data_IF_523144438579
#
_entry.id   IF_523144438579
#
_cell.length_a   1.000
_cell.length_b   1.000
_cell.length_c   1.000
_cell.angle_alpha   90.00
_cell.angle_beta   90.00
_cell.angle_gamma   90.00
#
_symmetry.space_group_name_H-M   'P 1'
#
loop_
_entity.id
_entity.type
_entity.pdbx_description
1 polymer ?
#
# COMPACT_ATOMS: atom_id res chain seq x y z
N UNK A 1 -10.17 -32.78 18.71
CA UNK A 1 -9.54 -32.00 17.60
C UNK A 1 -9.32 -31.48 16.21
N UNK A 2 -10.12 -32.19 15.72
CA UNK A 2 -10.99 -32.30 13.87
C UNK A 2 -11.05 -31.17 13.49
N UNK A 3 -12.04 -29.77 14.13
CA UNK A 3 -12.73 -29.01 13.27
C UNK A 3 -11.53 -27.74 13.04
N UNK A 4 -10.63 -27.01 13.68
CA UNK A 4 -9.78 -26.09 13.90
C UNK A 4 -8.95 -26.75 12.58
N UNK A 5 -8.62 -27.93 12.26
CA UNK A 5 -7.60 -28.33 11.23
C UNK A 5 -8.17 -28.02 9.89
N UNK A 6 -9.45 -27.76 9.71
CA UNK A 6 -9.90 -27.78 8.48
C UNK A 6 -10.58 -25.96 8.31
N UNK A 7 -10.47 -25.12 9.42
CA UNK A 7 -10.87 -23.45 9.81
C UNK A 7 -9.67 -22.72 9.08
N UNK A 8 -8.39 -22.94 9.33
CA UNK A 8 -7.13 -22.52 8.90
C UNK A 8 -7.14 -22.48 7.48
N UNK A 9 -6.80 -23.52 6.58
CA UNK A 9 -7.42 -23.77 5.47
C UNK A 9 -8.61 -23.23 4.09
N UNK A 10 -9.50 -23.27 4.80
CA UNK A 10 -10.60 -22.55 4.24
C UNK A 10 -10.46 -20.85 4.57
N UNK A 11 -10.55 -20.47 5.36
CA UNK A 11 -10.11 -19.03 5.81
C UNK A 11 -9.07 -18.81 4.53
N UNK A 12 -7.77 -19.52 4.24
CA UNK A 12 -6.55 -19.11 3.94
C UNK A 12 -6.96 -19.28 2.27
N UNK A 13 -7.64 -19.93 2.12
CA UNK A 13 -8.40 -19.82 0.59
C UNK A 13 -9.06 -18.87 0.36
N UNK A 14 -9.69 -18.51 1.09
CA UNK A 14 -10.80 -17.70 1.25
C UNK A 14 -10.43 -16.49 0.67
N UNK A 15 -9.34 -15.50 1.73
CA UNK A 15 -8.57 -14.05 2.34
C UNK A 15 -7.45 -14.15 0.82
N UNK A 16 -6.84 -15.44 0.69
CA UNK A 16 -5.38 -15.57 0.78
C UNK A 16 -5.22 -16.72 -0.68
N UNK A 17 -6.19 -16.96 -1.59
CA UNK A 17 -6.15 -17.88 -2.81
C UNK A 17 -5.44 -16.87 -3.94
N UNK A 18 -4.57 -17.72 -5.09
CA UNK A 18 -4.57 -16.41 -6.44
C UNK A 18 -5.93 -16.09 -6.83
N UNK A 19 -6.78 -16.93 -6.54
CA UNK A 19 -8.28 -16.45 -7.01
C UNK A 19 -8.79 -15.13 -6.69
N UNK A 20 -8.91 -14.77 -5.13
CA UNK A 20 -8.83 -13.92 -3.80
C UNK A 20 -8.17 -12.85 -4.42
N UNK A 21 -7.05 -12.96 -4.29
CA UNK A 21 -5.91 -11.64 -4.86
C UNK A 21 -5.87 -11.36 -6.61
N UNK A 22 -6.53 -12.08 -7.43
CA UNK A 22 -7.07 -11.38 -8.66
C UNK A 22 -7.99 -10.69 -8.63
N UNK A 23 -9.35 -11.18 -7.40
CA UNK A 23 -10.48 -10.74 -7.38
C UNK A 23 -10.46 -8.81 -6.65
N UNK A 24 -9.92 -9.22 -5.99
CA UNK A 24 -9.55 -7.67 -4.83
C UNK A 24 -8.66 -6.93 -5.70
N UNK A 25 -7.06 -7.43 -6.60
CA UNK A 25 -6.84 -6.17 -7.20
C UNK A 25 -7.76 -6.04 -8.06
N UNK A 26 -8.57 -6.15 -8.85
CA UNK A 26 -10.02 -6.18 -10.16
C UNK A 26 -11.00 -4.56 -8.77
N UNK A 27 -11.21 -5.32 -8.13
CA UNK A 27 -12.00 -4.86 -6.57
C UNK A 27 -11.46 -3.15 -6.24
N UNK A 28 -10.61 -3.43 -5.48
CA UNK A 28 -9.49 -2.13 -5.65
C UNK A 28 -9.14 -1.23 -6.39
N UNK A 29 -8.46 -1.77 -7.92
CA UNK A 29 -8.32 -0.80 -8.94
C UNK A 29 -9.60 -0.25 -9.42
N UNK A 30 -11.37 -0.87 -9.77
CA UNK A 30 -12.13 -0.03 -10.13
C UNK A 30 -12.64 0.60 -9.06
N UNK A 31 -12.62 0.71 -7.80
CA UNK A 31 -13.07 1.48 -6.89
C UNK A 31 -11.75 2.34 -6.84
N UNK A 32 -10.78 2.38 -6.82
CA UNK A 32 -9.90 3.54 -6.73
C UNK A 32 -9.94 4.47 -8.37
N UNK A 33 -10.83 3.73 -9.19
CA UNK A 33 -10.96 4.79 -10.64
C UNK A 33 -12.56 5.83 -10.04
N UNK A 34 -13.14 4.98 -9.67
CA UNK A 34 -14.48 5.11 -9.41
C UNK A 34 -14.43 6.52 -8.86
N UNK A 35 -13.39 6.53 -7.40
CA UNK A 35 -13.40 7.16 -5.98
C UNK A 35 -12.52 8.81 -6.88
N UNK A 36 -11.52 8.11 -7.57
CA UNK A 36 -11.23 9.44 -8.51
C UNK A 36 -11.93 10.66 -8.58
N UNK A 37 -12.93 9.85 -9.46
CA UNK A 37 -13.65 10.75 -10.94
C UNK A 37 -14.53 11.01 -9.27
N UNK A 38 -15.15 10.62 -8.65
CA UNK A 38 -16.33 11.12 -7.64
C UNK A 38 -15.55 12.19 -6.79
N UNK A 39 -14.48 12.20 -6.44
CA UNK A 39 -13.59 13.19 -6.00
C UNK A 39 -12.93 14.27 -6.72
N UNK A 40 -13.00 14.04 -7.40
CA UNK A 40 -12.74 15.04 -8.58
C UNK A 40 -14.42 15.93 -9.14
N UNK A 41 -15.41 15.46 -8.78
CA UNK A 41 -16.39 15.78 -8.93
C UNK A 41 -16.81 16.70 -8.24
N UNK A 42 -16.68 16.47 -6.78
CA UNK A 42 -16.61 17.07 -5.52
C UNK A 42 -15.57 18.42 -5.79
N UNK A 43 -14.56 18.59 -6.00
CA UNK A 43 -13.71 19.62 -6.17
C UNK A 43 -14.55 20.38 -7.24
N UNK A 44 -14.44 20.46 -8.48
CA UNK A 44 -15.29 21.18 -9.21
C UNK A 44 -16.87 21.53 -8.95
N UNK A 45 -17.79 21.09 -8.13
CA UNK A 45 -19.01 21.11 -8.09
C UNK A 45 -18.73 22.74 -6.33
N UNK A 46 -17.86 22.40 -5.67
CA UNK A 46 -17.36 23.41 -4.91
C UNK A 46 -16.26 24.21 -5.59
N UNK A 47 -15.76 24.18 -6.26
CA UNK A 47 -15.40 25.37 -7.11
C UNK A 47 -16.29 26.28 -7.92
N UNK A 48 -17.59 25.56 -8.51
CA UNK A 48 -19.05 26.15 -8.82
C UNK A 48 -19.40 27.11 -8.30
N UNK A 49 -19.27 26.87 -6.99
CA UNK A 49 -19.78 27.27 -5.65
C UNK A 49 -21.32 26.75 -5.61
N UNK A 50 -21.51 25.34 -6.11
CA UNK A 50 -22.59 24.53 -6.16
C UNK A 50 -23.03 24.04 -4.61
N UNK A 51 -22.09 23.97 -4.02
CA UNK A 51 -22.09 23.49 -2.77
C UNK A 51 -20.73 24.19 -1.75
N UNK A 52 -21.49 25.29 -0.61
CA UNK A 52 -20.81 25.37 -0.17
C UNK A 52 -20.35 24.56 1.29
N UNK A 53 -19.57 24.37 1.47
CA UNK A 53 -18.57 23.35 2.57
C UNK A 53 -17.83 24.32 3.49
N UNK A 54 -18.28 24.39 4.73
CA UNK A 54 -17.00 25.33 5.47
C UNK A 54 -15.58 24.96 5.75
N UNK A 55 -15.76 23.59 5.37
CA UNK A 55 -14.52 23.18 5.88
C UNK A 55 -13.53 23.05 4.68
N UNK A 56 -12.49 23.80 4.74
CA UNK A 56 -11.43 24.20 3.95
C UNK A 56 -10.36 22.97 3.77
N UNK A 57 -10.62 22.07 3.59
CA UNK A 57 -9.85 21.12 3.84
C UNK A 57 -8.89 21.17 2.21
N UNK A 58 -7.84 20.82 2.63
CA UNK A 58 -6.42 20.75 1.01
C UNK A 58 -6.62 20.03 0.20
N UNK A 59 -7.67 18.94 0.62
CA UNK A 59 -7.76 17.91 -0.41
C UNK A 59 -8.46 18.19 -1.21
N UNK A 60 -9.69 19.28 -0.74
CA UNK A 60 -10.97 19.48 -1.78
C UNK A 60 -10.53 20.83 -2.54
N UNK A 61 -9.43 21.95 -2.54
CA UNK A 61 -8.78 22.51 -3.01
C UNK A 61 -8.54 22.70 -4.06
N UNK A 62 -7.58 21.61 -5.09
CA UNK A 62 -7.25 21.88 -5.81
C UNK A 62 -7.22 20.19 -6.86
N UNK A 63 -7.32 20.42 -7.95
CA UNK A 63 -8.07 19.65 -8.79
C UNK A 63 -6.97 18.03 -8.63
N UNK A 64 -5.62 19.17 -8.79
CA UNK A 64 -4.44 17.50 -8.64
C UNK A 64 -4.45 16.54 -7.57
N UNK A 65 -5.39 16.95 -6.15
CA UNK A 65 -5.24 16.68 -4.86
C UNK A 65 -6.18 15.05 -5.20
N UNK A 66 -6.91 15.32 -6.25
CA UNK A 66 -7.94 13.70 -6.80
C UNK A 66 -7.03 12.83 -6.56
N UNK A 67 -5.69 13.16 -7.32
CA UNK A 67 -4.81 11.48 -7.23
C UNK A 67 -4.54 10.91 -6.23
N UNK A 68 -4.64 11.63 -5.01
CA UNK A 68 -4.27 11.07 -3.51
C UNK A 68 -5.38 9.78 -3.54
N UNK A 69 -6.73 10.19 -4.04
CA UNK A 69 -7.53 8.85 -3.43
C UNK A 69 -7.13 7.56 -4.22
N UNK A 70 -7.02 7.29 -5.89
CA UNK A 70 -6.25 6.35 -6.13
C UNK A 70 -5.33 5.80 -5.71
N UNK A 71 -4.67 6.65 -5.18
CA UNK A 71 -3.10 6.10 -4.85
C UNK A 71 -3.55 5.31 -3.52
N UNK A 72 -4.21 6.18 -2.23
CA UNK A 72 -4.48 5.43 -1.53
C UNK A 72 -5.30 4.38 -1.61
N UNK A 73 -6.04 3.77 -2.14
CA UNK A 73 -6.54 2.98 -2.57
C UNK A 73 -5.47 1.70 -2.98
N UNK A 74 -4.81 2.16 -3.38
CA UNK A 74 -3.42 1.13 -4.40
C UNK A 74 -2.92 0.76 -3.10
N UNK A 75 -2.15 1.66 -1.97
CA UNK A 75 -1.50 1.25 -0.80
C UNK A 75 -2.28 0.46 -0.22
N UNK A 76 -3.97 0.33 -0.31
CA UNK A 76 -4.45 -0.82 0.58
C UNK A 76 -4.71 -2.02 -0.32
N UNK A 77 -4.38 -2.00 -1.04
CA UNK A 77 -3.81 -3.51 -1.88
C UNK A 77 -2.36 -3.99 -1.88
N UNK A 78 -1.38 -2.80 -2.18
CA UNK A 78 0.00 -3.48 -1.56
C UNK A 78 0.10 -3.92 -0.38
N UNK A 79 -0.45 -3.31 0.89
CA UNK A 79 -0.65 -4.13 2.33
C UNK A 79 -1.09 -5.25 1.91
N UNK A 80 -2.18 -5.31 1.37
CA UNK A 80 -2.71 -6.38 1.60
C UNK A 80 -1.91 -7.82 0.37
N UNK A 81 -1.15 -7.17 -0.33
CA UNK A 81 -0.51 -8.57 -0.77
C UNK A 81 1.10 -8.33 -0.25
N UNK A 82 1.29 -7.79 0.78
CA UNK A 82 2.32 -7.72 1.64
C UNK A 82 1.77 -9.21 2.89
N UNK A 83 0.43 -9.46 3.12
CA UNK A 83 0.11 -10.13 4.11
C UNK A 83 -0.31 -11.38 3.15
N UNK A 84 -0.16 -11.27 1.90
CA UNK A 84 -0.85 -12.49 0.81
C UNK A 84 0.73 -13.54 0.87
N UNK A 85 1.98 -12.56 0.76
CA UNK A 85 3.23 -13.06 0.29
C UNK A 85 3.75 -14.03 1.82
N UNK A 86 3.28 -13.42 3.08
CA UNK A 86 4.19 -13.53 3.89
C UNK A 86 3.86 -15.37 4.61
N UNK A 87 2.84 -16.09 3.87
CA UNK A 87 2.89 -17.18 4.05
C UNK A 87 3.93 -17.70 2.98
N UNK A 88 4.41 -17.23 1.69
CA UNK A 88 5.20 -17.80 1.07
C UNK A 88 6.61 -17.94 1.70
N UNK A 89 7.91 -18.43 0.67
CA UNK A 89 8.95 -18.28 0.61
C UNK A 89 9.62 -16.93 1.22
N UNK A 90 10.66 -16.98 2.08
CA UNK A 90 11.11 -15.87 2.91
C UNK A 90 11.62 -14.92 2.14
N UNK A 91 12.43 -15.08 0.90
CA UNK A 91 13.14 -14.61 -0.38
C UNK A 91 11.87 -13.69 -1.18
N UNK A 92 10.85 -14.93 -1.31
CA UNK A 92 9.67 -14.39 -2.21
C UNK A 92 9.01 -13.36 -1.55
N UNK A 93 8.65 -13.47 -0.03
CA UNK A 93 8.22 -12.12 0.55
C UNK A 93 9.20 -10.95 0.59
N UNK A 94 10.44 -10.76 1.00
CA UNK A 94 10.93 -9.43 0.92
C UNK A 94 11.16 -9.35 -0.52
N UNK A 95 11.40 -10.06 -1.64
CA UNK A 95 10.92 -9.44 -2.92
C UNK A 95 9.78 -8.68 -3.26
N UNK A 96 8.95 -9.47 -2.75
CA UNK A 96 7.59 -8.50 -2.92
C UNK A 96 7.26 -7.26 -2.17
N UNK A 97 7.94 -7.01 -1.10
CA UNK A 97 8.02 -5.86 -0.86
C UNK A 97 9.01 -5.18 -1.07
N UNK A 98 9.85 -5.43 -1.26
CA UNK A 98 10.85 -4.38 -1.83
C UNK A 98 10.08 -3.72 -3.87
N UNK A 99 9.17 -4.54 -4.90
CA UNK A 99 8.36 -4.29 -5.31
C UNK A 99 7.40 -2.75 -4.87
N UNK A 100 7.08 -3.28 -3.79
CA UNK A 100 5.81 -2.00 -3.16
C UNK A 100 6.50 -1.01 -2.99
N UNK A 101 7.64 -0.95 -1.81
CA UNK A 101 8.75 0.02 -1.17
C UNK A 101 9.42 0.61 -2.72
N UNK A 102 9.52 0.47 -3.46
CA UNK A 102 10.35 0.64 -5.14
C UNK A 102 9.18 1.79 -5.77
N UNK A 103 7.77 1.04 -5.50
CA UNK A 103 6.84 1.99 -6.26
C UNK A 103 6.53 3.01 -5.30
N UNK A 104 6.35 3.00 -4.19
CA UNK A 104 5.96 4.40 -3.36
C UNK A 104 7.06 5.02 -3.25
N UNK A 105 8.28 4.36 -3.12
CA UNK A 105 9.41 5.43 -3.29
C UNK A 105 9.22 6.57 -4.77
N UNK A 106 9.00 5.37 -6.11
CA UNK A 106 9.08 6.56 -7.09
C UNK A 106 7.99 7.33 -7.09
N UNK A 107 6.61 7.26 -6.31
CA UNK A 107 5.54 7.55 -6.22
C UNK A 107 5.91 9.24 -5.25
N UNK A 108 6.46 9.04 -4.32
CA UNK A 108 6.86 10.13 -3.78
C UNK A 108 7.81 11.11 -4.03
N UNK A 109 9.41 10.51 -4.81
CA UNK A 109 10.00 11.10 -5.68
C UNK A 109 8.82 12.13 -6.99
N UNK A 110 8.24 11.84 -7.40
CA UNK A 110 6.92 12.55 -8.32
C UNK A 110 6.63 13.60 -7.84
N UNK A 111 6.15 13.44 -6.68
CA UNK A 111 5.63 14.23 -5.79
C UNK A 111 6.51 15.69 -5.45
N UNK A 112 7.74 15.09 -5.18
CA UNK A 112 9.03 16.02 -4.08
C UNK A 112 9.53 16.68 -5.77
N UNK A 113 9.48 16.20 -6.61
CA UNK A 113 9.66 16.85 -7.86
C UNK A 113 9.03 17.90 -8.11
N UNK A 114 7.69 17.74 -8.12
CA UNK A 114 6.35 18.87 -8.18
C UNK A 114 6.74 20.12 -7.48
N UNK A 115 7.12 19.66 -6.30
CA UNK A 115 7.41 21.05 -5.51
C UNK A 115 8.61 21.25 -5.67
N UNK A 116 9.54 21.34 -6.65
CA UNK A 116 11.03 21.57 -6.46
C UNK A 116 10.88 23.48 -7.36
N UNK A 117 11.55 23.96 -6.54
CA UNK A 117 12.07 25.87 -7.27
C UNK A 117 13.00 25.62 -7.97
N UNK A 118 12.72 25.94 -9.61
CA UNK A 118 13.62 25.77 -10.71
C UNK A 118 14.74 26.72 -10.62
N UNK A 119 15.41 27.14 -9.27
CA UNK A 119 16.52 28.20 -8.74
C UNK A 119 17.81 27.44 -9.05
N UNK A 120 19.00 28.40 -9.49
CA UNK A 120 20.02 28.44 -9.79
C UNK A 120 20.46 28.04 -7.90
N UNK A 121 20.15 28.23 -6.96
CA UNK A 121 20.50 27.99 -5.72
C UNK A 121 20.34 26.34 -5.05
N UNK A 122 20.06 25.74 -5.82
CA UNK A 122 19.58 24.75 -5.83
C UNK A 122 20.45 24.01 -4.28
N UNK A 123 21.66 23.91 -4.12
CA UNK A 123 22.14 23.78 -2.41
C UNK A 123 21.62 24.56 -1.02
N UNK A 124 21.50 25.81 -1.59
CA UNK A 124 21.33 26.66 -0.32
C UNK A 124 19.60 26.76 -0.12
N UNK A 125 18.66 26.17 -0.72
CA UNK A 125 17.16 25.83 -0.72
C UNK A 125 17.51 24.43 0.17
N UNK A 126 16.78 24.48 1.36
CA UNK A 126 16.76 23.42 2.57
C UNK A 126 15.66 22.14 2.07
N UNK A 127 15.08 22.65 0.89
CA UNK A 127 13.82 21.43 0.31
C UNK A 127 14.29 20.72 -0.54
N UNK A 128 15.14 21.59 -1.47
CA UNK A 128 15.87 20.81 -2.73
C UNK A 128 17.39 20.05 -2.15
N UNK A 129 17.50 20.63 -1.24
CA UNK A 129 18.75 19.49 -1.03
C UNK A 129 18.16 18.18 -0.02
N UNK A 130 17.10 18.51 0.67
CA UNK A 130 16.25 17.50 1.19
C UNK A 130 16.29 15.99 0.07
N UNK A 131 15.62 16.55 -0.73
CA UNK A 131 15.18 15.67 -2.22
C UNK A 131 16.10 14.91 -2.92
N UNK A 132 17.52 15.83 -2.51
CA UNK A 132 18.13 15.51 -3.23
C UNK A 132 18.97 13.98 -2.41
N UNK A 133 19.02 14.13 -1.17
CA UNK A 133 19.50 13.26 -0.30
C UNK A 133 18.22 12.13 -0.46
N UNK A 134 17.11 12.53 -0.41
CA UNK A 134 16.10 11.33 -0.36
C UNK A 134 16.12 10.48 -1.98
N UNK A 135 16.73 11.09 -2.64
CA UNK A 135 16.83 10.44 -3.92
C UNK A 135 18.06 9.52 -4.32
N UNK A 136 19.38 10.21 -3.36
CA UNK A 136 20.41 9.22 -3.41
C UNK A 136 20.10 8.04 -2.87
N UNK A 137 19.68 8.27 -1.23
CA UNK A 137 19.21 7.23 -0.39
C UNK A 137 17.94 6.29 -0.94
N UNK A 138 17.61 6.31 -2.01
CA UNK A 138 16.35 6.22 -2.01
C UNK A 138 17.23 5.08 -3.23
N UNK A 139 18.08 5.67 -4.40
CA UNK A 139 18.93 4.84 -5.39
C UNK A 139 19.59 3.90 -4.47
N UNK A 140 20.33 4.49 -3.36
CA UNK A 140 21.49 3.21 -2.73
C UNK A 140 20.44 1.50 -2.05
N UNK A 141 19.11 2.18 -2.06
CA UNK A 141 17.89 0.99 -1.26
C UNK A 141 18.03 0.71 -2.65
N UNK A 142 17.43 0.78 -3.55
CA UNK A 142 17.45 0.23 -4.93
C UNK A 142 18.59 -1.21 -5.10
N UNK A 143 19.42 -0.39 -5.24
CA UNK A 143 21.05 -0.76 -5.21
C UNK A 143 21.10 -2.03 -4.43
N UNK A 144 20.84 -2.19 -3.13
CA UNK A 144 21.07 -3.08 -1.85
C UNK A 144 19.99 -4.45 -2.37
N UNK A 145 18.45 -4.05 -2.43
CA UNK A 145 17.55 -4.68 -2.86
C UNK A 145 18.04 -5.92 -4.32
N UNK A 146 18.22 -4.80 -5.25
CA UNK A 146 18.45 -6.15 -6.48
C UNK A 146 19.91 -6.84 -6.06
N UNK A 147 20.73 -6.62 -5.33
CA UNK A 147 21.79 -7.19 -4.47
C UNK A 147 20.77 -8.53 -3.80
N UNK A 148 20.15 -8.40 -3.41
CA UNK A 148 19.57 -9.74 -1.99
C UNK A 148 18.94 -9.93 -3.21
N UNK A 149 18.10 -9.85 -4.46
CA UNK A 149 16.73 -10.45 -5.05
C UNK A 149 18.19 -11.43 -5.89
N UNK A 150 19.17 -10.64 -6.36
CA UNK A 150 19.84 -11.66 -7.43
C UNK A 150 20.94 -13.06 -6.74
N UNK A 151 20.68 -13.02 -5.32
CA UNK A 151 21.63 -13.67 -4.10
C UNK A 151 20.10 -14.81 -4.07
N UNK A 152 19.12 -14.42 -3.55
CA UNK A 152 17.93 -15.48 -2.97
C UNK A 152 17.63 -16.12 -4.41
N UNK A 153 17.42 -16.01 -5.55
CA UNK A 153 17.87 -16.54 -6.77
C UNK A 153 18.80 -17.84 -7.03
N UNK A 154 19.88 -18.35 -6.28
CA UNK A 154 20.46 -19.45 -6.00
C UNK A 154 19.99 -20.49 -5.21
N UNK A 155 18.92 -21.35 -5.78
CA UNK A 155 18.26 -22.32 -4.84
C UNK A 155 19.34 -23.22 -4.34
N UNK A 156 19.20 -23.35 -2.82
CA UNK A 156 19.62 -24.05 -2.45
C UNK A 156 18.28 -25.77 -2.28
N UNK A 157 19.35 -26.95 -3.17
CA UNK A 157 18.58 -27.64 -2.58
C UNK A 157 18.58 -28.26 -1.49
N UNK A 158 17.06 -28.95 -1.61
CA UNK A 158 16.61 -28.91 -0.42
C UNK A 158 17.01 -30.36 0.31
N UNK A 159 17.10 -30.67 1.62
CA UNK A 159 17.24 -31.43 2.01
C UNK A 159 16.01 -32.20 2.72
N UNK A 160 15.75 -33.39 2.10
CA UNK A 160 14.40 -34.59 2.68
C UNK A 160 14.30 -34.53 3.86
N UNK A 161 14.82 -34.48 4.59
CA UNK A 161 14.80 -34.61 6.20
C UNK A 161 14.41 -33.65 6.95
N UNK A 162 14.19 -32.37 6.77
CA UNK A 162 13.61 -31.19 7.61
C UNK A 162 12.18 -30.72 6.75
N UNK A 163 11.66 -31.64 5.89
CA UNK A 163 10.15 -31.16 5.17
C UNK A 163 9.30 -31.08 6.57
N UNK A 164 9.21 -32.05 7.70
CA UNK A 164 8.12 -32.31 8.75
C UNK A 164 8.02 -30.30 9.85
N UNK A 165 8.96 -30.66 9.55
CA UNK A 165 9.25 -28.87 10.49
C UNK A 165 9.34 -27.87 9.62
N UNK A 166 9.67 -27.74 8.42
CA UNK A 166 9.08 -26.92 7.22
C UNK A 166 7.66 -26.39 7.03
N UNK A 167 6.92 -27.88 7.09
CA UNK A 167 5.62 -27.60 7.26
C UNK A 167 4.64 -27.03 8.34
N UNK A 168 5.32 -27.54 9.65
CA UNK A 168 5.03 -26.76 10.87
C UNK A 168 4.98 -24.98 10.41
N UNK A 169 6.37 -24.93 10.51
CA UNK A 169 6.74 -23.65 10.05
C UNK A 169 5.52 -22.32 9.02
N UNK A 170 5.58 -22.90 8.25
CA UNK A 170 4.45 -22.40 6.91
C UNK A 170 3.18 -22.85 7.96
N UNK A 171 2.42 -23.42 8.80
CA UNK A 171 1.27 -23.73 8.77
C UNK A 171 1.17 -22.07 9.56
N UNK A 172 1.96 -21.76 10.97
CA UNK A 172 2.56 -21.02 11.70
C UNK A 172 2.39 -19.21 10.71
N UNK A 173 3.04 -19.51 9.88
CA UNK A 173 2.96 -17.93 8.76
C UNK A 173 1.55 -17.87 8.38
N UNK A 174 0.81 -19.19 7.73
CA UNK A 174 -0.47 -19.15 7.20
C UNK A 174 -1.62 -18.23 8.34
N UNK A 175 -1.21 -18.83 9.41
CA UNK A 175 -1.93 -17.92 10.81
C UNK A 175 -2.38 -17.09 11.37
N UNK A 176 -0.85 -17.05 11.05
CA UNK A 176 -0.60 -15.49 11.40
C UNK A 176 -0.55 -14.57 9.97
N UNK A 177 -1.14 -14.76 8.85
CA UNK A 177 -1.36 -13.99 7.86
C UNK A 177 -3.10 -13.83 7.91
N UNK A 178 -3.62 -15.15 8.30
CA UNK A 178 -5.13 -15.07 7.99
C UNK A 178 -5.61 -14.16 9.17
N UNK A 179 -4.98 -13.89 10.22
CA UNK A 179 -5.42 -13.06 11.40
C UNK A 179 -5.25 -11.84 10.98
N UNK A 180 -4.08 -11.07 10.45
CA UNK A 180 -3.76 -9.94 9.64
C UNK A 180 -4.13 -9.22 8.75
N UNK A 181 -5.43 -9.84 7.81
CA UNK A 181 -6.74 -9.37 6.74
C UNK A 181 -7.40 -9.00 7.63
N UNK A 182 -8.10 -9.78 8.23
CA UNK A 182 -9.03 -8.78 9.07
C UNK A 182 -9.00 -8.00 9.94
N UNK A 183 -7.80 -7.42 10.54
CA UNK A 183 -7.16 -6.82 11.27
C UNK A 183 -6.56 -5.20 10.72
N UNK A 184 -6.36 -5.85 9.32
CA UNK A 184 -5.79 -4.77 8.95
C UNK A 184 -7.05 -4.21 7.91
N UNK A 185 -8.40 -5.14 7.19
CA UNK A 185 -9.23 -4.21 6.93
C UNK A 185 -10.05 -3.55 8.12
N UNK A 186 -10.16 -3.75 9.05
CA UNK A 186 -10.51 -3.47 10.37
C UNK A 186 -10.09 -1.82 10.63
N UNK A 187 -8.67 -1.49 10.43
CA UNK A 187 -8.11 -0.57 10.52
C UNK A 187 -8.19 1.00 9.70
N UNK A 188 -8.19 0.25 8.43
CA UNK A 188 -8.53 0.56 6.99
C UNK A 188 -9.89 1.24 7.09
N UNK A 189 -11.22 0.67 7.44
CA UNK A 189 -12.31 0.83 7.71
C UNK A 189 -12.79 1.89 8.61
N UNK A 190 -11.86 1.39 10.23
CA UNK A 190 -12.09 2.66 10.97
C UNK A 190 -11.58 4.25 10.78
N UNK A 191 -10.10 4.14 9.99
CA UNK A 191 -9.75 5.59 10.00
C UNK A 191 -10.63 6.07 8.50
N UNK A 192 -11.40 5.45 7.38
CA UNK A 192 -12.39 6.11 6.83
C UNK A 192 -13.33 6.39 7.23
N UNK A 193 -13.95 5.89 8.26
CA UNK A 193 -15.26 6.23 8.83
C UNK A 193 -14.63 7.54 9.96
N UNK A 194 -13.64 7.70 10.69
CA UNK A 194 -13.43 8.25 11.23
C UNK A 194 -13.12 9.88 10.67
N UNK A 195 -12.26 9.63 9.55
CA UNK A 195 -12.29 10.69 8.44
C UNK A 195 -13.70 11.29 7.77
N UNK A 196 -14.71 10.28 7.15
CA UNK A 196 -15.65 10.91 6.93
C UNK A 196 -16.71 11.73 7.95
N UNK A 197 -16.80 11.19 9.29
CA UNK A 197 -17.23 11.89 10.36
C UNK A 197 -16.29 12.91 10.46
N UNK A 198 -15.54 12.83 10.58
CA UNK A 198 -15.23 14.38 10.76
C UNK A 198 -14.70 15.56 10.10
N UNK A 199 -15.35 15.21 8.45
CA UNK A 199 -15.94 15.58 7.49
C UNK A 199 -16.86 16.38 7.75
N UNK A 200 -18.10 15.53 8.16
CA UNK A 200 -19.57 15.72 8.78
C UNK A 200 -19.69 16.88 9.97
N UNK A 201 -18.94 16.74 11.13
CA UNK A 201 -19.06 17.44 12.08
C UNK A 201 -18.31 18.92 11.98
N UNK A 202 -17.39 19.02 11.04
CA UNK A 202 -16.78 19.95 10.98
C UNK A 202 -17.71 20.87 9.91
N UNK A 203 -18.55 20.28 9.48
CA UNK A 203 -19.62 21.21 8.27
C UNK A 203 -20.89 21.54 9.26
N UNK A 204 -21.20 21.29 10.54
CA UNK A 204 -22.52 21.99 11.95
C UNK A 204 -21.84 22.57 12.95
N UNK A 205 -20.40 23.25 12.45
CA UNK A 205 -19.97 24.64 12.97
C UNK A 205 -19.39 25.31 12.01
#
# INVERSE_FOLDING_TARGET
>A
MTKINKILPFLFDKFLSDKTRTKTEKIILNVALLSFFIHLAFIYLLKLNIINFSSSTELLNNPISAIYTPFSFILIYEVYLLIYYLPKSFTTYITKQYEIITLIIIRKLFKDLSSLELTSNWFEIKGDLQFTYDLVASLFLFFLIYLFQKQGKKKVKQQLSLKPVIEKFVKKKRLIAVILVPLFFFMAIDTLVKWSTGISISSNE
#
